data_IF_261350455399
#
_entry.id   IF_261350455399
#
_cell.length_a   1.000
_cell.length_b   1.000
_cell.length_c   1.000
_cell.angle_alpha   90.00
_cell.angle_beta   90.00
_cell.angle_gamma   90.00
#
_symmetry.space_group_name_H-M   'P 1'
#
loop_
_entity.id
_entity.type
_entity.pdbx_description
1 polymer ?
#
# COMPACT_ATOMS: atom_id res chain seq x y z
N UNK A 1 -26.87 -7.51 -3.01
CA UNK A 1 -28.08 -7.20 -1.99
C UNK A 1 -28.20 -7.40 -0.55
N UNK A 2 -28.92 -6.77 0.12
CA UNK A 2 -28.87 -7.14 1.62
C UNK A 2 -29.16 -8.68 1.92
N UNK A 3 -29.94 -9.53 1.50
CA UNK A 3 -30.49 -10.91 1.41
C UNK A 3 -29.55 -11.42 1.11
N UNK A 4 -28.50 -11.17 -0.02
CA UNK A 4 -27.46 -12.14 -0.28
C UNK A 4 -26.30 -11.96 0.24
N UNK A 5 -26.14 -11.00 1.51
CA UNK A 5 -25.15 -10.41 1.95
C UNK A 5 -24.95 -11.65 2.92
N UNK A 6 -26.66 -11.49 4.01
CA UNK A 6 -27.07 -12.35 5.03
C UNK A 6 -27.12 -13.64 4.77
N UNK A 7 -27.31 -14.15 3.50
CA UNK A 7 -27.06 -15.53 3.18
C UNK A 7 -25.69 -16.04 3.42
N UNK A 8 -24.90 -15.21 2.57
CA UNK A 8 -23.12 -15.21 2.62
C UNK A 8 -22.71 -15.69 4.24
N UNK A 9 -22.92 -14.45 4.96
CA UNK A 9 -22.79 -14.44 6.72
C UNK A 9 -22.84 -15.50 7.22
N UNK A 10 -24.44 -16.22 7.30
CA UNK A 10 -24.89 -17.48 7.63
C UNK A 10 -23.90 -18.31 7.07
N UNK A 11 -24.05 -18.89 5.94
CA UNK A 11 -23.22 -19.72 4.96
C UNK A 11 -21.96 -19.86 5.59
N UNK A 12 -21.13 -18.80 5.78
CA UNK A 12 -19.51 -18.56 6.51
C UNK A 12 -19.28 -19.08 7.82
N UNK A 13 -20.21 -19.03 8.47
CA UNK A 13 -20.63 -19.32 10.56
C UNK A 13 -20.86 -20.31 10.48
N UNK A 14 -21.72 -20.95 9.84
CA UNK A 14 -21.89 -22.34 9.94
C UNK A 14 -20.70 -23.46 9.34
N UNK A 15 -19.95 -22.68 8.16
CA UNK A 15 -19.08 -23.99 7.61
C UNK A 15 -17.47 -23.37 8.80
N UNK A 16 -17.44 -22.59 8.81
CA UNK A 16 -16.01 -21.75 9.44
C UNK A 16 -15.72 -21.83 10.68
N UNK A 17 -17.12 -21.75 11.74
CA UNK A 17 -16.90 -21.23 13.43
C UNK A 17 -18.04 -19.98 13.27
N UNK A 18 -18.18 -20.07 15.07
CA UNK A 18 -19.03 -19.09 15.31
C UNK A 18 -18.31 -17.86 15.08
N UNK A 19 -19.36 -16.79 14.90
CA UNK A 19 -18.94 -15.36 14.85
C UNK A 19 -18.10 -14.71 15.45
N UNK A 20 -18.12 -15.13 16.62
CA UNK A 20 -16.93 -14.75 17.74
C UNK A 20 -15.67 -14.91 17.76
N UNK A 21 -15.17 -16.59 16.63
CA UNK A 21 -14.26 -17.05 16.41
C UNK A 21 -13.67 -16.07 15.47
N UNK A 22 -14.70 -15.97 14.33
CA UNK A 22 -14.27 -16.29 13.10
C UNK A 22 -14.21 -14.05 12.80
N UNK A 23 -14.57 -13.86 13.39
CA UNK A 23 -15.00 -11.75 13.51
C UNK A 23 -14.68 -11.39 12.13
N UNK A 24 -15.85 -11.89 11.31
CA UNK A 24 -15.94 -11.23 10.03
C UNK A 24 -15.82 -10.09 10.35
N UNK A 25 -15.32 -9.09 8.62
CA UNK A 25 -15.64 -7.85 8.08
C UNK A 25 -16.63 -7.87 7.38
N UNK A 26 -17.65 -6.69 7.62
CA UNK A 26 -18.64 -6.19 6.59
C UNK A 26 -17.87 -5.00 6.20
N UNK A 27 -17.69 -5.35 4.72
CA UNK A 27 -17.34 -3.92 3.86
C UNK A 27 -18.22 -3.41 3.03
N UNK A 28 -18.40 -2.27 2.18
CA UNK A 28 -18.59 -1.67 0.81
C UNK A 28 -17.73 -2.22 -0.15
N UNK A 29 -18.65 -2.51 -0.94
CA UNK A 29 -17.78 -3.16 -2.19
C UNK A 29 -17.32 -1.87 -3.19
N UNK A 30 -15.91 -1.70 -3.13
CA UNK A 30 -15.20 -1.01 -4.18
C UNK A 30 -15.87 -0.78 -5.22
N UNK A 31 -16.10 0.88 -5.75
CA UNK A 31 -16.13 0.39 -7.38
C UNK A 31 -14.66 0.05 -7.83
N UNK A 32 -14.97 -0.34 -9.64
CA UNK A 32 -14.36 -0.93 -10.08
C UNK A 32 -12.94 -0.01 -10.82
N UNK A 33 -11.97 -0.71 -10.53
CA UNK A 33 -10.79 0.21 -10.64
C UNK A 33 -9.96 -0.64 -11.02
N UNK A 34 -8.55 0.01 -11.08
CA UNK A 34 -6.93 -0.86 -11.07
C UNK A 34 -6.64 -1.40 -9.84
N UNK A 35 -6.46 -2.67 -9.61
CA UNK A 35 -5.61 -3.05 -8.37
C UNK A 35 -4.56 -2.35 -8.07
N UNK A 36 -3.83 -1.77 -7.30
CA UNK A 36 -2.50 -1.69 -6.63
C UNK A 36 -2.16 -2.33 -5.46
N UNK A 37 -1.13 -1.87 -5.28
CA UNK A 37 -0.15 -2.62 -4.29
C UNK A 37 0.83 -1.60 -3.32
N UNK A 38 0.60 -0.81 -2.47
CA UNK A 38 1.44 0.19 -1.52
C UNK A 38 2.18 -0.64 -0.01
N UNK A 39 3.65 -0.96 -0.18
CA UNK A 39 4.18 -1.43 0.92
C UNK A 39 4.94 -0.24 1.30
N UNK A 40 5.13 -0.61 2.63
CA UNK A 40 6.82 -0.10 3.19
C UNK A 40 6.87 -0.55 4.62
N UNK A 41 8.64 -0.53 4.85
CA UNK A 41 9.59 -1.52 5.60
C UNK A 41 10.48 -0.50 5.79
N UNK A 42 10.62 -0.83 7.27
CA UNK A 42 12.11 -0.32 7.74
C UNK A 42 13.27 -1.44 7.16
N UNK A 43 14.03 -0.79 6.67
CA UNK A 43 15.17 -1.35 6.72
C UNK A 43 16.51 -0.79 7.43
N UNK A 44 17.45 -1.68 8.66
CA UNK A 44 18.18 -1.26 9.28
C UNK A 44 19.23 -0.11 8.53
N UNK A 45 19.45 -0.56 7.26
CA UNK A 45 21.09 0.14 6.88
C UNK A 45 20.47 1.70 5.95
N UNK A 46 19.15 1.70 5.11
CA UNK A 46 18.78 2.51 4.80
C UNK A 46 17.82 3.64 5.46
N UNK A 47 16.85 2.87 6.52
CA UNK A 47 15.49 3.19 7.06
C UNK A 47 14.79 3.20 5.82
N UNK A 48 12.97 3.94 6.26
CA UNK A 48 11.62 3.41 5.94
C UNK A 48 11.87 3.69 4.34
N UNK A 49 11.37 2.42 3.84
CA UNK A 49 11.83 2.21 1.98
C UNK A 49 9.96 2.23 1.52
N UNK A 50 9.23 3.40 0.95
CA UNK A 50 7.82 2.96 0.24
C UNK A 50 8.00 2.46 -1.03
N UNK A 51 6.87 1.74 -1.35
CA UNK A 51 7.49 0.84 -2.11
C UNK A 51 5.48 0.84 -2.82
N UNK A 52 5.69 1.02 -4.32
CA UNK A 52 4.47 1.16 -5.03
C UNK A 52 4.39 -0.02 -5.78
N UNK A 53 3.38 -0.52 -6.63
CA UNK A 53 3.12 -1.49 -7.98
C UNK A 53 1.78 -1.81 -8.28
N UNK A 54 1.41 -2.19 -9.30
CA UNK A 54 -0.42 -3.09 -9.57
C UNK A 54 0.00 -4.08 -9.14
N UNK A 55 -1.33 -4.86 -8.57
CA UNK A 55 -1.53 -6.68 -8.38
C UNK A 55 -1.51 -6.99 -8.65
N UNK A 56 -1.43 -8.64 -8.57
CA UNK A 56 -1.24 -9.28 -9.30
C UNK A 56 -0.16 -9.93 -9.96
N UNK A 57 -0.47 -11.35 -10.78
CA UNK A 57 0.67 -12.45 -10.53
C UNK A 57 1.86 -11.63 -11.72
N UNK A 58 1.19 -11.47 -12.90
CA UNK A 58 2.34 -10.58 -13.34
C UNK A 58 3.26 -9.52 -13.29
N UNK A 59 2.53 -8.77 -12.47
CA UNK A 59 3.51 -7.60 -11.61
C UNK A 59 4.66 -8.05 -10.84
N UNK A 60 3.76 -9.42 -10.35
CA UNK A 60 5.12 -9.95 -9.19
C UNK A 60 5.88 -10.34 -9.59
N UNK A 61 5.86 -11.72 -10.59
CA UNK A 61 6.68 -12.17 -11.24
C UNK A 61 7.63 -11.60 -12.48
N UNK A 62 7.50 -10.13 -12.91
CA UNK A 62 8.39 -9.38 -13.08
C UNK A 62 9.25 -8.43 -12.49
N UNK A 63 8.42 -8.79 -11.52
CA UNK A 63 9.42 -7.13 -9.88
C UNK A 63 8.96 -5.82 -10.59
N UNK A 64 7.49 -5.50 -11.13
CA UNK A 64 7.49 -4.45 -11.96
C UNK A 64 7.01 -3.23 -10.37
N UNK A 65 7.22 -3.57 -9.56
CA UNK A 65 7.43 -1.87 -8.54
C UNK A 65 8.69 -1.45 -8.45
N UNK A 66 8.44 0.20 -7.67
CA UNK A 66 9.59 0.85 -7.83
C UNK A 66 9.27 1.65 -6.34
N UNK A 67 10.63 2.13 -5.64
CA UNK A 67 10.80 2.07 -4.21
C UNK A 67 11.16 3.79 -4.33
N UNK A 68 10.88 4.36 -3.23
CA UNK A 68 11.37 5.35 -2.56
C UNK A 68 11.91 5.72 -0.95
N UNK A 69 12.74 6.24 -0.84
CA UNK A 69 13.29 6.37 0.93
C UNK A 69 11.89 7.34 1.56
N UNK A 70 11.71 7.12 2.40
CA UNK A 70 11.10 8.02 3.33
C UNK A 70 11.78 9.20 4.16
N UNK A 71 11.39 9.94 4.34
CA UNK A 71 10.23 10.84 3.99
C UNK A 71 9.99 11.29 2.20
N UNK A 72 8.90 11.25 1.50
CA UNK A 72 8.56 10.95 0.47
C UNK A 72 7.92 12.57 -0.34
N UNK A 73 8.45 13.19 -1.04
CA UNK A 73 7.74 14.60 -1.50
C UNK A 73 6.21 14.21 -2.89
N UNK A 74 5.74 14.95 -3.10
CA UNK A 74 4.99 15.11 -4.08
C UNK A 74 4.99 14.66 -5.25
N UNK A 75 6.49 15.51 -5.69
CA UNK A 75 7.04 15.19 -7.36
C UNK A 75 7.71 13.70 -6.62
N UNK A 76 8.02 13.23 -5.92
CA UNK A 76 8.57 11.94 -5.48
C UNK A 76 7.40 10.88 -5.89
N UNK A 77 6.25 11.25 -4.95
CA UNK A 77 5.20 10.29 -5.27
C UNK A 77 4.50 10.73 -6.43
N UNK A 78 4.43 11.14 -7.49
CA UNK A 78 3.85 11.47 -8.68
C UNK A 78 5.04 10.84 -10.12
N UNK A 79 6.80 10.30 -9.34
CA UNK A 79 7.61 9.79 -10.40
C UNK A 79 7.28 8.86 -9.99
N UNK A 80 7.28 8.18 -8.76
CA UNK A 80 7.14 6.79 -8.48
C UNK A 80 5.76 6.07 -8.82
N UNK A 81 4.66 6.31 -9.07
CA UNK A 81 3.52 6.13 -9.71
C UNK A 81 4.38 5.44 -11.39
N UNK A 82 4.81 6.62 -11.97
CA UNK A 82 4.77 6.38 -13.75
C UNK A 82 6.07 5.76 -13.69
N UNK A 83 7.19 5.52 -12.84
CA UNK A 83 8.28 4.79 -12.58
C UNK A 83 8.09 3.12 -13.60
N UNK A 84 6.68 2.34 -13.03
CA UNK A 84 7.18 1.46 -13.19
C UNK A 84 6.11 0.57 -14.99
N UNK A 85 6.46 -0.22 -14.80
CA UNK A 85 6.27 -0.85 -16.59
C UNK A 85 5.10 -0.24 -16.82
N UNK A 86 3.96 -1.28 -16.47
CA UNK A 86 2.79 -1.30 -15.89
C UNK A 86 2.15 -0.04 -15.70
N UNK A 87 2.59 1.21 -15.17
CA UNK A 87 2.32 2.35 -15.14
C UNK A 87 0.66 2.95 -16.29
N UNK A 88 0.95 2.62 -17.66
CA UNK A 88 0.05 2.96 -18.50
C UNK A 88 -1.31 2.41 -18.75
N UNK A 89 -1.22 1.31 -17.64
CA UNK A 89 -3.01 0.80 -17.25
C UNK A 89 -3.13 1.82 -16.55
N UNK A 90 -2.66 2.99 -15.21
CA UNK A 90 -3.74 3.97 -14.43
C UNK A 90 -3.75 4.99 -15.59
N UNK A 91 -2.97 5.07 -16.84
CA UNK A 91 -3.78 6.70 -17.46
C UNK A 91 -4.58 5.95 -18.88
N UNK A 92 -5.40 4.78 -18.58
CA UNK A 92 -5.79 4.46 -20.06
C UNK A 92 -5.91 4.26 -20.65
N UNK A 93 -4.68 2.98 -20.71
CA UNK A 93 -4.20 1.67 -21.42
C UNK A 93 -5.18 0.89 -22.47
N UNK A 94 -5.43 0.86 -23.80
CA UNK A 94 -5.97 0.66 -24.42
C UNK A 94 -7.81 0.93 -24.73
N UNK A 95 -7.69 2.23 -24.57
CA UNK A 95 -8.93 3.04 -24.13
C UNK A 95 -10.25 3.00 -22.67
N UNK A 96 -9.17 1.88 -21.92
CA UNK A 96 -9.69 2.48 -20.44
C UNK A 96 -9.73 3.78 -19.78
N UNK A 97 -11.06 3.77 -19.02
CA UNK A 97 -10.43 4.65 -18.34
C UNK A 97 -10.09 4.81 -17.28
N UNK A 98 -8.86 6.37 -17.40
CA UNK A 98 -7.88 6.78 -16.36
C UNK A 98 -8.60 6.85 -14.65
N UNK A 99 -7.37 6.21 -14.28
CA UNK A 99 -8.09 6.03 -12.43
C UNK A 99 -7.22 7.38 -11.89
N UNK A 100 -7.96 8.02 -10.72
CA UNK A 100 -7.48 8.98 -9.95
C UNK A 100 -6.52 8.69 -9.29
N UNK A 101 -5.41 8.81 -10.25
CA UNK A 101 -3.88 8.83 -9.88
C UNK A 101 -3.48 10.22 -9.02
N UNK A 102 -4.25 11.39 -8.60
CA UNK A 102 -4.22 12.43 -7.55
C UNK A 102 -4.50 11.72 -6.71
N UNK A 103 -5.71 10.81 -6.23
CA UNK A 103 -5.96 10.06 -4.68
C UNK A 103 -4.80 9.01 -4.49
N UNK A 104 -4.49 8.35 -5.50
CA UNK A 104 -3.36 7.65 -4.94
C UNK A 104 -1.36 8.16 -4.40
N UNK A 105 -0.86 9.08 -5.48
CA UNK A 105 -0.15 10.30 -4.86
C UNK A 105 -0.46 10.67 -3.26
N UNK A 106 -1.84 11.07 -2.88
CA UNK A 106 -1.99 11.56 -1.77
C UNK A 106 -2.06 9.88 -0.48
N UNK A 107 -2.23 9.20 -1.34
CA UNK A 107 -2.07 7.84 -0.35
C UNK A 107 -0.61 7.16 0.13
N UNK A 108 0.26 7.90 -1.09
CA UNK A 108 1.23 7.67 -1.02
C UNK A 108 1.92 8.38 -0.03
N UNK A 109 1.25 9.60 0.05
CA UNK A 109 2.53 10.66 0.95
C UNK A 109 1.90 10.72 2.36
N UNK A 110 0.26 10.43 2.37
CA UNK A 110 0.08 9.87 3.79
C UNK A 110 0.79 8.44 4.29
N UNK A 111 1.09 7.47 3.29
CA UNK A 111 1.81 6.37 4.14
C UNK A 111 3.35 7.01 4.64
N UNK A 112 4.34 7.33 3.34
CA UNK A 112 5.06 7.94 4.15
C UNK A 112 5.39 9.23 5.44
N UNK A 113 4.30 9.57 5.61
CA UNK A 113 4.04 10.70 6.63
C UNK A 113 3.94 9.51 8.25
N UNK A 114 2.85 8.64 7.78
CA UNK A 114 2.73 7.83 8.93
C UNK A 114 4.12 7.05 9.13
N UNK A 115 5.14 6.61 8.40
CA UNK A 115 6.71 5.88 9.13
C UNK A 115 7.25 7.28 9.27
N UNK A 116 7.38 8.06 9.23
CA UNK A 116 8.21 9.30 9.90
C UNK A 116 7.58 9.72 11.01
N UNK A 117 5.76 9.92 10.83
CA UNK A 117 5.64 10.02 12.36
C UNK A 117 5.96 9.33 13.16
N UNK A 118 5.48 7.68 12.97
CA UNK A 118 5.65 6.72 13.84
C UNK A 118 6.65 5.62 13.59
N UNK A 119 8.30 6.29 14.34
CA UNK A 119 9.38 4.61 14.31
C UNK A 119 8.95 3.42 14.31
N UNK A 120 7.48 3.00 15.12
CA UNK A 120 7.25 1.74 15.81
C UNK A 120 6.82 1.27 14.58
N UNK A 121 6.20 1.99 13.69
CA UNK A 121 5.82 1.54 12.63
C UNK A 121 6.56 0.47 11.20
N UNK A 122 6.77 -0.48 11.27
CA UNK A 122 7.74 -1.39 11.00
C UNK A 122 7.81 -1.95 9.99
N UNK A 123 6.51 -2.21 9.63
CA UNK A 123 5.92 -2.61 8.03
C UNK A 123 4.23 -2.36 7.88
N UNK A 124 3.96 -1.49 6.97
CA UNK A 124 2.97 -1.36 6.06
C UNK A 124 2.59 -2.00 5.11
N UNK A 125 1.51 -3.20 4.98
CA UNK A 125 1.11 -4.00 3.35
C UNK A 125 -0.35 -3.16 3.31
N UNK A 126 -0.58 -2.30 1.95
CA UNK A 126 -1.75 -2.09 1.23
C UNK A 126 -2.15 -3.33 0.04
N UNK A 127 -2.80 -3.75 0.18
CA UNK A 127 -3.37 -5.28 -0.60
C UNK A 127 -4.67 -5.27 -0.83
N UNK A 128 -5.04 -5.48 -1.89
CA UNK A 128 -5.33 -4.34 -2.81
C UNK A 128 -5.69 -3.16 -2.44
N UNK A 129 -5.73 -2.16 -2.84
CA UNK A 129 -5.80 -0.62 -3.23
C UNK A 129 -6.25 -0.50 -4.31
N UNK A 130 -7.58 -0.37 -4.65
CA UNK A 130 -8.30 -0.51 -5.63
C UNK A 130 -8.54 1.21 -6.36
N UNK A 131 -8.03 1.60 -7.14
CA UNK A 131 -7.76 3.10 -7.88
C UNK A 131 -8.75 2.62 -8.76
N UNK A 132 -10.08 3.44 -8.55
CA UNK A 132 -11.33 4.13 -9.40
C UNK A 132 -11.13 5.21 -10.10
N UNK A 133 -11.75 5.65 -11.18
CA UNK A 133 -11.75 6.76 -11.85
C UNK A 133 -11.84 8.20 -11.02
N UNK A 134 -12.45 7.79 -9.91
CA UNK A 134 -12.49 8.58 -8.90
C UNK A 134 -12.18 8.17 -7.36
N UNK A 135 -11.90 8.65 -6.88
CA UNK A 135 -11.15 8.17 -5.61
C UNK A 135 -10.08 6.48 -5.54
N UNK A 136 -10.11 6.31 -4.47
CA UNK A 136 -9.68 4.38 -3.85
C UNK A 136 -10.46 4.17 -3.39
N UNK A 137 -9.52 2.78 -2.86
CA UNK A 137 -10.66 2.16 -1.87
C UNK A 137 -9.43 0.87 -1.54
N UNK A 138 -8.67 1.07 -0.29
CA UNK A 138 -8.30 -0.01 0.60
C UNK A 138 -8.60 -1.17 0.94
N UNK A 139 -8.70 -2.44 0.16
CA UNK A 139 -9.50 -3.47 0.76
C UNK A 139 -8.79 -3.94 1.62
N UNK A 140 -7.52 -4.50 1.69
CA UNK A 140 -6.62 -5.24 2.84
C UNK A 140 -5.82 -4.28 3.21
N UNK A 141 -5.24 -4.04 4.38
CA UNK A 141 -4.60 -3.28 5.70
C UNK A 141 -3.84 -4.67 6.69
N UNK A 142 -2.12 -4.95 6.58
CA UNK A 142 -1.66 -5.11 7.87
C UNK A 142 -0.50 -3.94 8.16
N UNK A 143 -0.13 -4.17 9.31
CA UNK A 143 0.91 -3.12 9.93
C UNK A 143 1.49 -3.74 10.70
N UNK A 144 2.81 -3.49 10.93
CA UNK A 144 3.50 -4.27 12.27
C UNK A 144 3.96 -3.34 13.06
N UNK A 145 3.68 -3.43 14.02
CA UNK A 145 4.51 -2.21 15.35
C UNK A 145 5.33 -3.38 16.39
N UNK A 146 6.28 -2.42 16.23
CA UNK A 146 7.57 -3.01 17.09
C UNK A 146 8.40 -1.85 17.64
N UNK A 147 9.21 -2.49 19.27
CA UNK A 147 9.95 -1.34 19.72
C UNK A 147 11.00 -0.84 18.45
N UNK A 148 10.46 0.74 18.33
CA UNK A 148 12.15 1.50 17.49
C UNK A 148 13.19 0.63 17.74
N UNK A 149 13.80 0.19 16.37
CA UNK A 149 15.32 0.19 16.67
C UNK A 149 16.36 1.19 16.99
N UNK A 150 16.84 1.45 18.27
CA UNK A 150 17.47 2.71 18.64
C UNK A 150 18.49 2.78 17.36
N UNK A 151 18.46 3.34 16.78
CA UNK A 151 19.82 3.97 15.72
C UNK A 151 21.04 4.19 16.58
N UNK A 152 21.94 2.90 15.81
CA UNK A 152 22.98 2.70 16.17
C UNK A 152 23.95 4.12 15.42
N UNK A 153 24.04 4.84 15.44
CA UNK A 153 24.71 5.89 15.23
C UNK A 153 25.99 5.71 16.21
N UNK A 154 26.90 4.39 15.64
CA UNK A 154 27.98 3.99 16.26
C UNK A 154 29.10 4.52 15.45
N UNK A 155 28.96 6.17 16.09
CA UNK A 155 30.41 6.98 16.10
C UNK A 155 29.80 8.57 15.20
N UNK A 156 31.04 9.81 15.49
CA UNK A 156 30.41 10.98 15.03
C UNK A 156 31.00 10.46 13.32
N UNK A 157 29.87 11.13 12.68
CA UNK A 157 30.27 11.26 11.29
C UNK A 157 31.15 12.56 11.12
N UNK A 158 32.28 11.78 10.81
CA UNK A 158 33.58 12.89 10.49
C UNK A 158 33.41 12.84 9.00
N UNK A 159 33.59 14.19 8.73
CA UNK A 159 33.93 15.09 7.31
C UNK A 159 35.44 14.25 6.74
N UNK A 160 35.83 13.93 5.59
CA UNK A 160 37.17 13.53 5.28
C UNK A 160 38.12 14.96 5.24
N UNK A 161 39.09 14.99 6.53
CA UNK A 161 39.72 16.30 5.99
C UNK A 161 40.54 16.08 4.76
N UNK A 162 40.35 17.10 4.00
CA UNK A 162 41.03 17.31 2.75
C UNK A 162 42.46 17.78 3.24
#
# INVERSE_FOLDING_TARGET
>A
GEDGLRRAYAELTEALGKPEELRPVVQAMAPRGVDTVIRAAVDPAIGAVLSFGLAGPPSELLGDTAHRLVPVTDKEAAELIRTIRTAPILFGWRGAQPVDTGALEELLLRVSRLLDDHPEIVTVDLEPVVVAPRGLTVLGASVRVAEPQRRSDQGPRRLPAY
#
